data_IF_335520420405
#
_entry.id   IF_335520420405
#
_cell.length_a   1.000
_cell.length_b   1.000
_cell.length_c   1.000
_cell.angle_alpha   90.00
_cell.angle_beta   90.00
_cell.angle_gamma   90.00
#
_symmetry.space_group_name_H-M   'P 1'
#
loop_
_entity.id
_entity.type
_entity.pdbx_description
1 polymer ?
#
# COMPACT_ATOMS: atom_id res chain seq x y z
N UNK A 1 13.46 -22.02 -77.01
CA UNK A 1 12.24 -21.49 -76.44
C UNK A 1 12.07 -22.11 -74.95
N UNK A 2 12.54 -21.27 -73.88
CA UNK A 2 13.06 -21.40 -72.59
C UNK A 2 11.94 -20.84 -71.99
N UNK A 3 11.28 -21.72 -71.51
CA UNK A 3 10.01 -20.91 -70.34
C UNK A 3 10.74 -20.25 -69.21
N UNK A 4 10.37 -19.01 -69.60
CA UNK A 4 10.49 -17.37 -68.24
C UNK A 4 9.43 -17.72 -67.09
N UNK A 5 9.72 -19.14 -66.74
CA UNK A 5 8.46 -19.99 -65.86
C UNK A 5 9.11 -20.05 -64.57
N UNK A 6 10.41 -19.42 -64.31
CA UNK A 6 10.65 -19.37 -62.53
C UNK A 6 11.32 -17.97 -62.49
N UNK A 7 11.00 -17.77 -61.08
CA UNK A 7 11.64 -17.41 -59.75
C UNK A 7 10.51 -15.66 -59.71
N UNK A 8 9.75 -15.72 -59.44
CA UNK A 8 9.15 -15.22 -58.13
C UNK A 8 9.10 -15.70 -57.52
N UNK A 9 10.38 -16.19 -56.81
CA UNK A 9 10.93 -16.48 -55.42
C UNK A 9 10.15 -14.92 -54.45
N UNK A 10 9.17 -15.75 -54.06
CA UNK A 10 8.84 -14.69 -53.01
C UNK A 10 9.35 -14.56 -51.77
N UNK A 11 10.33 -13.47 -51.76
CA UNK A 11 11.45 -12.87 -50.43
C UNK A 11 9.92 -13.07 -49.72
N UNK A 12 9.25 -13.73 -48.83
CA UNK A 12 8.59 -13.75 -47.75
C UNK A 12 9.42 -12.70 -46.91
N UNK A 13 9.84 -11.77 -46.66
CA UNK A 13 10.69 -11.34 -45.25
C UNK A 13 9.69 -11.36 -44.45
N UNK A 14 9.74 -12.38 -43.57
CA UNK A 14 9.02 -12.80 -42.09
C UNK A 14 9.96 -10.96 -41.51
N UNK A 15 9.63 -10.16 -41.41
CA UNK A 15 9.68 -8.96 -40.95
C UNK A 15 8.91 -9.76 -39.68
N UNK A 16 10.09 -10.25 -38.98
CA UNK A 16 9.68 -10.91 -36.85
C UNK A 16 9.79 -9.67 -36.37
N UNK A 17 8.68 -8.77 -36.51
CA UNK A 17 9.00 -7.25 -35.34
C UNK A 17 8.78 -8.05 -34.20
N UNK A 18 10.18 -8.22 -33.24
CA UNK A 18 10.10 -8.34 -32.02
C UNK A 18 10.16 -7.16 -30.90
N UNK A 19 8.56 -7.10 -30.75
CA UNK A 19 8.05 -6.11 -29.69
C UNK A 19 9.17 -6.41 -28.78
N UNK A 20 10.42 -5.57 -28.79
CA UNK A 20 10.69 -5.29 -27.35
C UNK A 20 9.66 -4.71 -26.66
N UNK A 21 9.01 -5.36 -25.62
CA UNK A 21 8.64 -4.92 -24.57
C UNK A 21 9.69 -3.73 -24.02
N UNK A 22 9.69 -2.93 -23.97
CA UNK A 22 10.07 -1.89 -23.15
C UNK A 22 9.56 -1.60 -22.08
N UNK A 23 9.78 -2.73 -20.70
CA UNK A 23 9.15 -2.66 -19.70
C UNK A 23 9.73 -0.62 -19.34
N UNK A 24 9.24 -0.05 -19.86
CA UNK A 24 9.89 1.02 -19.12
C UNK A 24 9.55 1.02 -17.84
N UNK A 25 10.71 1.22 -16.99
CA UNK A 25 10.93 1.47 -15.68
C UNK A 25 10.34 2.41 -15.39
N UNK A 26 8.70 2.53 -14.79
CA UNK A 26 8.12 3.26 -14.21
C UNK A 26 8.80 4.37 -13.25
N UNK A 27 9.24 5.66 -14.25
CA UNK A 27 9.90 6.85 -12.90
C UNK A 27 9.07 6.47 -11.72
N UNK A 28 10.14 6.16 -10.56
CA UNK A 28 9.06 5.90 -8.93
C UNK A 28 8.51 7.27 -8.99
N UNK A 29 7.26 6.96 -8.98
CA UNK A 29 5.95 7.78 -9.19
C UNK A 29 5.88 8.40 -7.35
N UNK A 30 7.20 8.67 -6.61
CA UNK A 30 6.98 9.91 -5.92
C UNK A 30 8.14 10.56 -5.21
N UNK A 31 7.77 11.17 -5.16
CA UNK A 31 8.69 12.67 -4.53
C UNK A 31 9.82 13.04 -3.86
N UNK A 32 9.81 11.65 -2.92
CA UNK A 32 11.11 11.79 -1.66
C UNK A 32 12.26 10.40 -2.55
N UNK A 33 13.79 10.14 -2.41
CA UNK A 33 14.22 9.83 -2.73
C UNK A 33 14.25 7.92 -2.02
N UNK A 34 14.76 6.88 -2.23
CA UNK A 34 14.60 5.71 -1.90
C UNK A 34 14.64 5.34 -0.75
N UNK A 35 16.20 5.94 -0.21
CA UNK A 35 15.98 5.90 1.37
C UNK A 35 14.83 6.57 1.82
N UNK A 36 14.79 7.94 1.83
CA UNK A 36 13.55 8.27 2.38
C UNK A 36 12.29 7.64 2.28
N UNK A 37 11.52 6.93 1.26
CA UNK A 37 10.71 6.13 1.10
C UNK A 37 10.74 4.97 2.07
N UNK A 38 12.06 4.51 2.02
CA UNK A 38 11.94 3.42 2.59
C UNK A 38 12.20 3.53 3.96
N UNK A 39 12.61 4.59 4.95
CA UNK A 39 12.53 5.40 6.18
C UNK A 39 10.89 5.37 6.61
N UNK A 40 10.06 6.08 5.70
CA UNK A 40 8.97 6.07 5.93
C UNK A 40 8.23 5.12 5.95
N UNK A 41 8.47 4.45 5.20
CA UNK A 41 7.38 2.55 5.10
C UNK A 41 7.90 1.89 6.70
N UNK A 42 8.96 1.99 6.37
CA UNK A 42 9.36 1.37 7.86
C UNK A 42 9.05 1.94 9.52
N UNK A 43 8.92 3.47 9.20
CA UNK A 43 8.64 3.95 10.15
C UNK A 43 6.51 3.91 10.54
N UNK A 44 5.86 3.38 9.60
CA UNK A 44 5.19 3.55 9.51
C UNK A 44 4.59 2.06 9.70
N UNK A 45 4.90 1.21 9.48
CA UNK A 45 5.22 -0.55 10.27
C UNK A 45 5.50 -0.24 11.59
N UNK A 46 6.11 0.34 12.25
CA UNK A 46 6.71 0.22 13.48
C UNK A 46 5.42 0.82 14.48
N UNK A 47 5.06 2.01 13.77
CA UNK A 47 4.14 3.06 14.51
C UNK A 47 2.66 2.41 14.34
N UNK A 48 2.21 1.62 13.18
CA UNK A 48 1.12 0.50 12.93
C UNK A 48 0.92 -0.36 14.39
N UNK A 49 2.00 -1.24 14.17
CA UNK A 49 2.63 -2.23 15.41
C UNK A 49 2.26 -1.56 16.93
N UNK A 50 2.28 -0.42 17.17
CA UNK A 50 2.13 0.03 18.18
C UNK A 50 0.94 0.70 18.71
N UNK A 51 0.41 1.37 17.61
CA UNK A 51 -1.14 1.15 17.79
C UNK A 51 -1.60 0.16 17.54
N UNK A 52 -1.80 -0.66 16.86
CA UNK A 52 -2.77 -2.05 17.24
C UNK A 52 -2.35 -2.82 18.33
N UNK A 53 -1.38 -2.45 19.58
CA UNK A 53 -1.20 -2.92 20.54
C UNK A 53 -1.82 -1.84 21.62
N UNK A 54 -2.09 -0.85 21.65
CA UNK A 54 -2.27 0.41 22.30
C UNK A 54 -3.71 0.05 22.17
N UNK A 55 -4.51 -0.44 20.76
CA UNK A 55 -6.02 -0.21 20.76
C UNK A 55 -6.65 -1.71 21.12
N UNK A 56 -5.76 -2.76 21.08
CA UNK A 56 -5.88 -3.71 21.52
C UNK A 56 -6.47 -3.84 23.22
N UNK A 57 -5.42 -3.22 23.59
CA UNK A 57 -5.27 -2.70 25.21
C UNK A 57 -6.63 -2.07 25.71
N UNK A 58 -6.98 -1.14 24.58
CA UNK A 58 -8.54 -0.51 24.85
C UNK A 58 -10.08 -1.05 24.65
N UNK A 59 -9.41 -2.66 23.88
CA UNK A 59 -10.58 -2.83 23.33
C UNK A 59 -10.81 -3.67 24.86
N UNK A 60 -10.02 -4.47 25.12
CA UNK A 60 -9.77 -5.64 26.77
C UNK A 60 -10.32 -4.44 27.42
N UNK A 61 -10.40 -3.31 27.47
CA UNK A 61 -10.79 -3.19 28.85
C UNK A 61 -12.39 -1.44 28.67
N UNK A 62 -13.00 -2.24 27.29
CA UNK A 62 -14.27 -1.64 26.66
C UNK A 62 -15.45 -2.96 27.01
N UNK A 63 -16.92 -2.30 26.59
CA UNK A 63 -17.74 -3.42 27.00
C UNK A 63 -17.32 -4.69 25.71
N UNK A 64 -16.70 -4.62 24.63
CA UNK A 64 -16.41 -5.11 23.54
C UNK A 64 -15.70 -6.45 24.09
N UNK A 65 -14.93 -6.15 25.14
CA UNK A 65 -14.06 -7.54 25.66
C UNK A 65 -14.97 -8.85 25.48
N UNK A 66 -14.48 -9.65 24.96
CA UNK A 66 -14.86 -11.20 24.62
C UNK A 66 -16.24 -11.68 23.60
N UNK A 67 -16.38 -10.29 22.84
CA UNK A 67 -17.01 -10.53 22.06
C UNK A 67 -16.66 -10.62 20.32
N UNK A 68 -17.30 -10.92 20.00
CA UNK A 68 -16.84 -11.26 18.16
C UNK A 68 -16.66 -10.09 17.63
N UNK A 69 -17.35 -8.75 18.37
CA UNK A 69 -17.32 -7.60 17.45
C UNK A 69 -15.50 -6.87 17.61
N UNK A 70 -15.01 -7.80 18.78
CA UNK A 70 -13.59 -7.45 19.56
C UNK A 70 -12.82 -8.35 18.68
N UNK A 71 -13.38 -9.77 18.51
CA UNK A 71 -12.28 -10.52 17.44
C UNK A 71 -12.26 -10.00 15.82
N UNK A 72 -13.76 -9.17 15.30
CA UNK A 72 -13.63 -8.93 14.03
C UNK A 72 -12.50 -7.61 13.87
N UNK A 73 -12.51 -6.48 15.00
CA UNK A 73 -12.11 -5.30 15.38
C UNK A 73 -10.48 -5.65 14.71
N UNK A 74 -9.95 -6.69 15.94
CA UNK A 74 -8.69 -7.34 16.40
C UNK A 74 -8.28 -8.01 15.29
N UNK A 75 -8.93 -8.71 14.49
CA UNK A 75 -8.45 -9.17 12.75
C UNK A 75 -8.36 -8.66 11.52
N UNK A 76 -8.93 -7.44 11.54
CA UNK A 76 -9.00 -6.46 10.99
C UNK A 76 -7.41 -5.75 11.02
N UNK A 77 -7.43 -5.22 12.41
CA UNK A 77 -6.58 -3.88 12.56
C UNK A 77 -5.10 -5.31 12.36
N UNK A 78 -5.06 -6.81 12.66
CA UNK A 78 -3.75 -7.44 12.26
C UNK A 78 -4.18 -7.08 10.86
N UNK A 79 -4.67 -7.55 9.91
CA UNK A 79 -4.78 -7.25 8.63
C UNK A 79 -4.22 -5.95 7.99
N UNK A 80 -4.15 -5.11 8.60
CA UNK A 80 -3.61 -3.80 8.03
C UNK A 80 -2.35 -3.61 8.79
N UNK A 81 -1.97 -4.00 9.96
CA UNK A 81 -0.42 -4.11 10.08
C UNK A 81 0.49 -5.21 8.96
N UNK A 82 -0.10 -6.15 8.89
CA UNK A 82 0.52 -7.47 7.51
C UNK A 82 0.52 -6.14 6.49
N UNK A 83 -0.63 -5.45 6.04
CA UNK A 83 -0.42 -4.70 4.69
C UNK A 83 0.66 -3.63 4.41
N UNK A 84 0.62 -2.68 6.15
CA UNK A 84 2.14 -2.29 5.97
C UNK A 84 3.25 -2.84 6.16
N UNK A 85 3.15 -3.79 6.38
CA UNK A 85 4.86 -4.92 6.79
C UNK A 85 4.76 -5.01 5.37
N UNK A 86 4.06 -5.85 4.73
CA UNK A 86 3.84 -6.34 3.08
C UNK A 86 4.56 -4.89 2.18
N UNK A 87 4.04 -3.82 2.51
CA UNK A 87 4.40 -2.46 1.53
C UNK A 87 5.66 -2.22 2.03
N UNK A 88 6.05 -2.49 3.25
CA UNK A 88 7.54 -1.94 3.35
C UNK A 88 8.49 -3.42 2.38
N UNK A 89 8.55 -4.51 2.90
CA UNK A 89 9.44 -5.73 2.78
C UNK A 89 9.29 -5.07 1.16
N UNK A 90 8.24 -5.44 -0.06
CA UNK A 90 8.18 -5.21 -1.32
C UNK A 90 8.53 -4.02 -2.24
N UNK A 91 8.56 -3.02 -1.24
CA UNK A 91 9.46 -1.72 -1.34
C UNK A 91 11.00 -1.71 -1.62
N UNK A 92 11.38 -2.73 -0.18
CA UNK A 92 12.93 -3.19 0.24
C UNK A 92 13.26 -4.38 -1.07
N UNK A 93 12.22 -4.97 -1.75
CA UNK A 93 12.29 -5.93 -2.75
C UNK A 93 12.54 -5.42 -4.01
N UNK A 94 12.78 -4.28 -4.10
CA UNK A 94 12.53 -3.21 -5.34
C UNK A 94 11.10 -3.63 -6.42
N UNK A 95 10.30 -3.99 -5.97
CA UNK A 95 8.84 -4.50 -6.09
C UNK A 95 7.52 -3.30 -6.51
N UNK A 96 7.39 -3.28 -7.71
CA UNK A 96 6.61 -2.01 -7.28
C UNK A 96 5.11 -2.06 -6.10
N UNK A 97 4.98 -0.94 -5.76
CA UNK A 97 4.22 -1.44 -4.67
C UNK A 97 3.18 0.01 -4.49
N UNK A 98 2.47 0.50 -5.59
CA UNK A 98 1.62 1.22 -5.72
C UNK A 98 0.20 1.36 -5.00
N UNK A 99 -0.41 -0.22 -5.68
CA UNK A 99 -1.69 -1.05 -5.04
C UNK A 99 -1.49 -1.19 -3.56
N UNK A 100 -0.09 -1.33 -3.33
CA UNK A 100 0.12 -1.56 -1.46
C UNK A 100 -0.18 -0.42 -1.00
N UNK A 101 0.33 0.43 -1.66
CA UNK A 101 0.01 2.17 -0.88
C UNK A 101 -1.69 2.53 -1.19
N UNK A 102 -2.09 2.53 -1.95
CA UNK A 102 -3.32 2.26 -1.91
C UNK A 102 -4.26 1.53 -0.71
N UNK A 103 -3.98 -0.12 -0.94
CA UNK A 103 -4.49 -0.43 0.01
C UNK A 103 -4.30 -0.35 1.78
N UNK A 104 -2.60 0.28 1.94
CA UNK A 104 -2.72 0.61 3.16
C UNK A 104 -3.30 2.28 3.41
N UNK A 105 -3.29 2.93 2.33
CA UNK A 105 -4.42 4.14 2.59
C UNK A 105 -6.05 3.81 3.03
N UNK A 106 -6.56 3.09 2.19
CA UNK A 106 -7.61 2.70 1.97
C UNK A 106 -8.26 2.17 3.39
N UNK A 107 -7.51 1.12 3.92
CA UNK A 107 -7.33 0.19 5.36
C UNK A 107 -7.17 1.42 6.63
N UNK A 108 -6.76 2.32 6.20
CA UNK A 108 -6.55 3.52 7.49
C UNK A 108 -7.75 4.40 7.30
N UNK A 109 -8.41 4.44 6.27
CA UNK A 109 -9.59 5.37 6.65
C UNK A 109 -10.61 4.53 7.05
N UNK A 110 -10.94 3.15 6.89
CA UNK A 110 -11.66 2.38 7.99
C UNK A 110 -11.28 2.32 9.30
N UNK A 111 -9.97 2.15 9.35
CA UNK A 111 -9.48 2.51 11.16
C UNK A 111 -10.12 3.94 11.65
N UNK A 112 -9.99 4.84 10.78
CA UNK A 112 -10.19 6.35 11.22
C UNK A 112 -11.65 6.39 11.67
N UNK A 113 -12.51 5.83 10.70
CA UNK A 113 -13.76 5.37 11.22
C UNK A 113 -14.26 4.60 12.89
N UNK A 114 -13.27 3.83 13.10
CA UNK A 114 -13.32 2.89 14.37
C UNK A 114 -12.94 4.29 15.45
N UNK A 115 -11.75 5.40 15.14
CA UNK A 115 -11.57 6.06 16.08
C UNK A 115 -12.34 7.22 16.77
N UNK A 116 -13.43 7.42 15.97
CA UNK A 116 -14.36 8.61 15.78
C UNK A 116 -15.64 7.84 16.86
N UNK A 117 -15.89 6.29 17.32
CA UNK A 117 -16.50 5.56 17.80
C UNK A 117 -16.31 5.51 19.33
N UNK A 118 -14.90 6.35 19.82
CA UNK A 118 -14.65 6.62 21.29
C UNK A 118 -14.70 4.97 21.48
N UNK A 119 -13.93 4.55 20.73
CA UNK A 119 -13.29 2.85 21.19
C UNK A 119 -11.70 2.76 21.87
N UNK A 120 -11.42 4.12 21.41
CA UNK A 120 -10.16 4.55 21.89
C UNK A 120 -9.19 4.64 22.98
N UNK A 121 -8.59 4.12 23.81
CA UNK A 121 -8.39 5.35 24.86
C UNK A 121 -7.01 6.67 24.41
N UNK A 122 -6.74 7.14 25.13
CA UNK A 122 -5.51 8.14 24.65
C UNK A 122 -4.04 8.43 24.07
N UNK A 123 -4.11 6.53 24.78
CA UNK A 123 -2.97 6.57 24.22
C UNK A 123 -2.67 5.66 22.72
N UNK A 124 -3.88 4.90 22.38
CA UNK A 124 -4.14 4.62 20.98
C UNK A 124 -4.46 5.54 19.97
N UNK A 125 -5.40 7.11 20.75
CA UNK A 125 -5.76 8.11 20.17
C UNK A 125 -4.01 8.36 19.43
N UNK A 126 -3.17 8.87 20.67
CA UNK A 126 -1.49 9.20 20.06
C UNK A 126 -0.50 8.60 19.10
N UNK A 127 -1.20 6.77 19.53
CA UNK A 127 -0.47 5.95 18.38
C UNK A 127 -1.14 6.30 17.22
N UNK A 128 -2.19 6.26 16.65
CA UNK A 128 -2.90 6.35 15.88
C UNK A 128 -2.57 7.75 14.83
N UNK A 129 -2.34 8.97 15.91
CA UNK A 129 -1.95 10.12 14.96
C UNK A 129 -0.75 10.40 14.40
N UNK A 130 0.43 9.18 14.98
CA UNK A 130 1.49 9.29 14.35
C UNK A 130 1.44 8.47 13.12
N UNK A 131 0.67 7.18 13.21
CA UNK A 131 0.56 6.47 12.10
C UNK A 131 -0.26 7.54 10.88
N UNK A 132 -1.32 8.20 11.18
CA UNK A 132 -1.83 9.34 9.97
C UNK A 132 -0.57 10.08 9.95
N UNK A 133 0.10 10.78 10.57
CA UNK A 133 1.13 11.31 10.17
C UNK A 133 2.25 10.88 9.05
N UNK A 134 2.32 9.34 9.21
CA UNK A 134 3.13 8.69 8.39
C UNK A 134 2.37 8.93 6.76
N UNK A 135 1.10 8.44 7.01
CA UNK A 135 0.22 7.62 6.00
C UNK A 135 0.07 9.51 5.12
N UNK A 136 0.08 10.79 5.51
CA UNK A 136 -0.03 11.67 4.92
C UNK A 136 1.23 11.84 3.95
N UNK A 137 2.38 11.96 4.34
CA UNK A 137 3.66 11.19 4.08
C UNK A 137 3.55 10.85 3.02
N UNK A 138 2.95 9.32 3.19
CA UNK A 138 3.37 8.44 1.94
C UNK A 138 2.61 8.80 0.76
N UNK A 139 1.30 9.47 1.03
CA UNK A 139 0.37 9.84 -0.18
C UNK A 139 1.06 11.14 -0.86
N UNK A 140 1.32 11.91 0.09
CA UNK A 140 2.24 12.91 -0.61
C UNK A 140 3.45 12.59 -1.65
N UNK A 141 3.95 11.32 -0.92
CA UNK A 141 5.40 11.01 -1.64
C UNK A 141 5.21 10.32 -3.28
N UNK A 142 4.09 9.68 -3.20
CA UNK A 142 3.58 8.67 -4.17
C UNK A 142 2.22 9.60 -5.05
N UNK A 143 1.81 10.74 -4.06
CA UNK A 143 1.27 11.79 -5.05
C UNK A 143 -0.44 11.27 -5.27
N UNK A 144 -0.60 10.63 -4.09
CA UNK A 144 -2.16 10.22 -4.14
C UNK A 144 -2.86 11.14 -3.00
N UNK A 145 -4.25 11.26 -4.12
CA UNK A 145 -5.00 12.32 -3.34
C UNK A 145 -5.62 11.49 -2.46
N UNK A 146 -5.54 11.55 -1.03
CA UNK A 146 -6.67 10.50 -0.04
C UNK A 146 -6.81 11.92 1.16
N UNK A 147 -8.15 11.47 1.16
CA UNK A 147 -9.28 11.78 2.00
C UNK A 147 -9.25 10.77 3.42
N UNK A 148 -9.27 11.53 4.77
CA UNK A 148 -9.95 10.92 5.47
C UNK A 148 -11.23 10.75 5.69
N UNK A 149 -11.97 10.35 6.71
CA UNK A 149 -13.44 9.65 6.43
C UNK A 149 -13.62 10.99 7.58
N UNK A 150 -12.80 11.26 8.77
CA UNK A 150 -13.59 12.50 9.57
C UNK A 150 -13.06 13.68 8.92
N UNK A 151 -12.78 14.09 7.64
CA UNK A 151 -12.86 15.80 7.61
C UNK A 151 -14.38 16.70 7.70
N UNK A 152 -14.40 16.90 9.10
CA UNK A 152 -15.23 18.33 10.06
C UNK A 152 -17.01 17.51 9.75
#
# INVERSE_FOLDING_TARGET
MLNKRVLTIFHVLILVATFAVVVQAQDAPYRLNDKEVKKLMAQLKKDTGKFRKSFDSSLDRSRLNGTNREDDINHFLKNYEDATERLYSRFKDNKSVGADVEAVLDGAAEIDRFMTRRLANERAERDWAEVRQDLRRLAEAYNVTWRWWSTD
#
